data_IF_703707377837
#
_entry.id   IF_703707377837
#
_cell.length_a   1.000
_cell.length_b   1.000
_cell.length_c   1.000
_cell.angle_alpha   90.00
_cell.angle_beta   90.00
_cell.angle_gamma   90.00
#
_symmetry.space_group_name_H-M   'P 1'
#
loop_
_entity.id
_entity.type
_entity.pdbx_description
1 polymer ?
#
# COMPACT_ATOMS: atom_id res chain seq x y z
N UNK A 1 16.22 -3.35 -4.80
CA UNK A 1 16.05 -4.61 -4.68
C UNK A 1 14.46 -4.76 -4.20
N UNK A 2 13.95 -6.42 -4.18
CA UNK A 2 12.63 -6.72 -3.23
C UNK A 2 12.98 -5.94 -1.92
N UNK A 3 11.57 -5.42 -1.69
CA UNK A 3 11.49 -5.04 -0.23
C UNK A 3 9.82 -5.50 0.33
N UNK A 4 9.26 -5.21 0.93
CA UNK A 4 7.74 -5.45 2.05
C UNK A 4 7.41 -4.14 2.14
N UNK A 5 5.97 -4.22 1.90
CA UNK A 5 5.46 -2.81 2.13
C UNK A 5 4.11 -2.67 2.70
N UNK A 6 3.83 -1.76 3.71
CA UNK A 6 2.23 -2.06 4.12
C UNK A 6 1.76 -0.50 4.13
N UNK A 7 0.65 -0.27 3.25
CA UNK A 7 -0.04 1.55 3.18
C UNK A 7 -1.19 0.79 3.75
N UNK A 8 -1.66 2.53 3.82
CA UNK A 8 -3.45 2.66 3.77
C UNK A 8 -3.36 3.63 3.02
N UNK A 9 -4.83 3.58 2.14
CA UNK A 9 -5.35 4.93 1.59
C UNK A 9 -6.63 4.95 2.24
N UNK A 10 -6.96 6.54 2.95
CA UNK A 10 -8.01 6.70 3.35
C UNK A 10 -8.97 7.22 2.64
N UNK A 11 -8.42 7.34 1.12
CA UNK A 11 -9.53 7.68 0.53
C UNK A 11 -9.19 8.91 -0.53
N UNK A 12 -9.81 9.68 -0.91
CA UNK A 12 -9.51 11.09 -1.41
C UNK A 12 -8.75 12.53 -0.88
N UNK A 13 -8.31 13.43 -1.38
CA UNK A 13 -7.70 14.41 -0.53
C UNK A 13 -8.10 15.55 -1.60
N UNK A 14 -8.23 16.99 -1.23
CA UNK A 14 -8.67 17.84 -2.18
C UNK A 14 -6.98 18.13 -1.74
N UNK A 15 -6.87 19.01 -3.42
CA UNK A 15 -5.66 19.47 -3.49
C UNK A 15 -5.59 20.84 -4.72
N UNK A 16 -5.98 21.97 -4.33
CA UNK A 16 -6.38 22.92 -4.81
C UNK A 16 -7.78 22.79 -5.78
N UNK A 17 -8.62 22.38 -5.52
CA UNK A 17 -9.89 21.66 -5.87
C UNK A 17 -9.85 20.43 -6.51
N UNK A 18 -8.87 19.76 -6.72
CA UNK A 18 -9.20 18.45 -7.65
C UNK A 18 -8.96 16.88 -6.36
N UNK A 19 -9.63 16.52 -6.70
CA UNK A 19 -9.28 15.20 -5.62
C UNK A 19 -8.71 14.14 -5.81
N UNK A 20 -8.23 13.66 -5.37
CA UNK A 20 -6.44 12.56 -5.43
C UNK A 20 -6.97 11.49 -4.18
N UNK A 21 -6.82 10.50 -5.05
CA UNK A 21 -6.39 9.49 -3.96
C UNK A 21 -4.84 9.48 -3.04
N UNK A 22 -4.71 9.37 -1.57
CA UNK A 22 -3.58 9.69 -0.89
C UNK A 22 -2.97 8.72 -0.31
N UNK A 23 -1.65 8.25 0.53
CA UNK A 23 -1.43 7.18 1.18
C UNK A 23 -1.17 8.10 2.23
N UNK A 24 -1.95 7.71 3.38
CA UNK A 24 -1.44 8.66 4.39
C UNK A 24 -0.56 7.99 5.57
N UNK A 25 -0.55 6.72 5.21
CA UNK A 25 0.31 5.81 6.32
C UNK A 25 0.99 4.42 5.33
N UNK A 26 2.16 4.64 5.62
CA UNK A 26 3.23 3.47 4.79
C UNK A 26 4.44 3.08 5.52
N UNK A 27 4.48 1.29 5.68
CA UNK A 27 5.87 0.92 6.29
C UNK A 27 6.67 0.44 5.40
N UNK A 28 8.12 0.69 4.76
CA UNK A 28 8.80 -0.50 4.15
C UNK A 28 9.60 -1.16 4.77
N UNK A 29 10.52 -2.02 4.41
CA UNK A 29 11.29 -3.04 5.07
C UNK A 29 12.88 -2.11 4.66
N UNK A 30 13.00 -1.43 3.72
CA UNK A 30 14.08 -0.86 3.13
C UNK A 30 14.53 0.55 3.56
N UNK A 31 15.71 1.52 3.62
CA UNK A 31 16.05 3.05 3.63
C UNK A 31 15.68 3.19 2.13
N UNK A 32 16.87 2.72 1.61
CA UNK A 32 16.58 3.12 -0.19
C UNK A 32 15.24 3.45 -0.98
N UNK A 33 14.11 2.44 -0.02
CA UNK A 33 12.60 2.51 -0.68
C UNK A 33 11.82 4.00 0.63
N UNK A 34 12.52 4.23 1.36
CA UNK A 34 12.62 5.12 1.99
C UNK A 34 12.85 6.58 1.02
N UNK A 35 13.88 6.58 1.57
CA UNK A 35 14.29 8.01 0.29
C UNK A 35 13.90 8.24 -1.10
N UNK A 36 13.71 7.19 -1.63
CA UNK A 36 13.64 7.44 -3.31
C UNK A 36 12.04 7.42 -3.00
N UNK A 37 10.93 6.78 -2.06
CA UNK A 37 9.58 7.23 -2.56
C UNK A 37 9.17 8.75 -1.60
N UNK A 38 10.23 9.38 -1.08
CA UNK A 38 9.61 10.51 -0.78
C UNK A 38 10.76 11.91 -1.45
N UNK A 39 11.57 11.52 -1.89
CA UNK A 39 12.45 12.18 -2.54
C UNK A 39 11.19 12.05 -3.72
N UNK A 40 10.79 11.13 -5.12
CA UNK A 40 10.47 11.13 -6.37
C UNK A 40 8.84 11.52 -6.17
N UNK A 41 7.87 10.84 -5.09
CA UNK A 41 6.94 10.91 -5.06
C UNK A 41 6.21 11.58 -4.04
N UNK A 42 7.02 11.67 -2.85
CA UNK A 42 6.37 13.15 -1.50
C UNK A 42 5.57 11.51 -1.01
N UNK A 43 5.65 10.58 -1.08
CA UNK A 43 5.26 9.56 -0.32
C UNK A 43 6.00 9.04 0.98
N UNK A 44 5.17 9.15 2.35
CA UNK A 44 5.38 9.46 3.75
C UNK A 44 6.11 8.39 4.46
N UNK A 45 6.91 7.63 3.55
CA UNK A 45 7.73 6.10 4.30
C UNK A 45 8.63 6.40 5.26
N UNK A 46 7.87 5.21 6.39
CA UNK A 46 9.09 5.15 7.29
C UNK A 46 9.55 3.49 7.02
N UNK A 47 10.70 3.34 7.97
CA UNK A 47 10.89 1.81 7.75
C UNK A 47 10.79 1.25 8.70
N UNK A 48 9.90 -0.35 8.51
CA UNK A 48 9.80 -0.92 9.65
C UNK A 48 10.64 -2.62 9.27
N UNK A 49 10.57 -3.46 10.35
CA UNK A 49 11.01 -5.04 10.31
C UNK A 49 9.57 -5.62 10.00
N UNK A 50 10.05 -6.20 9.08
CA UNK A 50 8.62 -7.30 8.43
C UNK A 50 9.06 -8.43 8.12
N UNK A 51 8.25 -9.04 8.77
CA UNK A 51 8.14 -10.87 9.10
C UNK A 51 6.81 -10.93 8.37
N UNK A 52 7.48 -11.86 6.61
CA UNK A 52 6.12 -12.15 5.96
C UNK A 52 6.60 -13.76 5.44
N UNK A 53 5.59 -14.95 6.05
CA UNK A 53 5.21 -15.89 5.16
C UNK A 53 4.40 -16.61 4.58
N UNK A 54 4.66 -17.06 3.71
CA UNK A 54 3.35 -17.54 2.79
C UNK A 54 2.93 -19.61 3.18
N UNK A 55 2.22 -19.51 3.78
CA UNK A 55 2.19 -20.97 4.29
C UNK A 55 1.49 -21.80 3.64
N UNK A 56 2.25 -22.86 3.78
CA UNK A 56 1.72 -24.29 2.30
C UNK A 56 0.36 -24.77 2.32
N UNK A 57 -0.13 -24.07 3.38
CA UNK A 57 -1.78 -24.41 3.55
C UNK A 57 -2.61 -23.06 2.89
N UNK A 58 -1.84 -22.38 2.20
CA UNK A 58 -2.51 -21.06 1.54
C UNK A 58 -2.69 -20.22 2.70
N UNK A 59 -2.60 -20.16 3.70
CA UNK A 59 -2.35 -19.06 4.82
C UNK A 59 -1.33 -18.02 4.95
N UNK A 60 -1.79 -16.82 4.29
CA UNK A 60 -0.06 -16.07 4.63
C UNK A 60 -0.28 -15.14 5.87
N UNK A 61 0.92 -14.78 6.16
CA UNK A 61 1.03 -14.54 7.58
C UNK A 61 1.74 -12.98 7.25
N UNK A 62 1.52 -11.75 8.12
CA UNK A 62 2.10 -10.71 7.65
C UNK A 62 2.34 -9.96 9.18
N UNK A 63 3.65 -9.75 9.53
CA UNK A 63 4.11 -8.97 11.05
C UNK A 63 4.63 -8.29 10.70
N UNK A 64 4.65 -6.86 11.38
CA UNK A 64 5.58 -5.80 11.46
C UNK A 64 5.83 -5.29 12.62
N UNK A 65 7.09 -4.90 12.78
CA UNK A 65 7.99 -4.70 14.42
C UNK A 65 8.45 -3.32 13.86
N UNK A 66 8.17 -2.60 15.00
CA UNK A 66 9.06 -1.05 15.21
C UNK A 66 9.78 -1.12 16.30
N UNK A 67 11.06 -0.82 16.77
CA UNK A 67 11.73 -0.87 17.63
C UNK A 67 11.86 -2.01 18.54
N UNK A 68 11.40 -3.27 17.87
CA UNK A 68 10.66 -4.16 18.66
C UNK A 68 9.65 -4.72 19.34
N UNK A 69 8.67 -3.58 18.81
CA UNK A 69 7.50 -3.69 19.68
C UNK A 69 6.92 -4.18 18.09
N UNK A 70 5.78 -5.35 18.74
CA UNK A 70 4.72 -5.71 16.91
C UNK A 70 3.76 -4.56 17.11
N UNK A 71 3.49 -3.99 15.94
CA UNK A 71 2.85 -3.20 15.11
C UNK A 71 1.42 -3.40 14.41
N UNK A 72 1.72 -4.62 13.67
CA UNK A 72 0.76 -5.28 12.97
C UNK A 72 0.63 -6.78 13.12
N UNK A 73 0.01 -7.37 12.63
CA UNK A 73 0.06 -9.06 12.80
C UNK A 73 -0.95 -9.22 12.20
N UNK A 74 -1.86 -9.93 10.77
CA UNK A 74 -2.47 -10.28 9.35
C UNK A 74 -2.16 -11.80 8.88
N UNK A 75 -3.11 -12.26 9.17
CA UNK A 75 -3.47 -13.78 8.16
C UNK A 75 -4.53 -13.69 7.50
N UNK A 76 -4.02 -13.93 6.48
CA UNK A 76 -5.04 -13.98 5.37
C UNK A 76 -4.92 -15.31 4.75
N UNK A 77 -6.39 -16.10 4.08
CA UNK A 77 -5.78 -17.29 2.93
C UNK A 77 -7.10 -16.56 1.84
N UNK A 78 -5.99 -17.07 1.19
CA UNK A 78 -6.41 -16.89 -0.04
C UNK A 78 -7.06 -18.17 -0.74
N UNK A 79 -8.07 -17.82 -1.83
CA UNK A 79 -9.04 -19.10 -2.46
C UNK A 79 -9.20 -19.05 -3.87
N UNK A 80 -10.05 -19.56 -4.52
CA UNK A 80 -10.51 -19.70 -5.63
C UNK A 80 -9.83 -19.29 -6.88
N UNK A 81 -10.45 -19.06 -8.06
CA UNK A 81 -9.97 -18.63 -9.51
C UNK A 81 -8.84 -17.58 -9.34
N UNK A 82 -7.63 -17.68 -10.05
CA UNK A 82 -6.60 -16.66 -10.44
C UNK A 82 -7.06 -16.26 -11.54
N UNK A 83 -7.14 -14.99 -11.63
CA UNK A 83 -7.95 -13.71 -12.81
C UNK A 83 -6.58 -12.96 -13.67
N UNK A 84 -6.49 -12.74 -14.06
CA UNK A 84 -5.49 -11.72 -15.19
C UNK A 84 -6.27 -10.43 -14.90
N UNK A 85 -5.58 -9.59 -14.58
CA UNK A 85 -5.77 -8.05 -13.91
C UNK A 85 -5.01 -7.23 -14.31
N UNK A 86 -5.04 -5.88 -14.69
CA UNK A 86 -4.20 -4.68 -15.07
C UNK A 86 -5.07 -3.17 -15.03
N UNK A 87 -4.65 -2.25 -14.04
CA UNK A 87 -5.24 -1.08 -14.23
C UNK A 87 -4.87 -0.33 -15.08
N UNK A 88 -4.13 -0.30 -16.29
CA UNK A 88 -3.99 0.38 -17.64
C UNK A 88 -5.50 0.40 -18.33
N UNK A 89 -6.30 -0.36 -17.94
CA UNK A 89 -7.51 -0.46 -18.21
C UNK A 89 -8.73 0.95 -17.85
N UNK A 90 -7.69 1.44 -16.39
CA UNK A 90 -8.56 2.42 -15.86
C UNK A 90 -7.79 3.63 -16.31
N UNK A 91 -9.21 4.85 -16.76
CA UNK A 91 -8.76 6.01 -17.08
C UNK A 91 -7.41 6.52 -15.71
N UNK A 92 -6.94 7.30 -16.63
CA UNK A 92 -5.24 7.64 -15.23
C UNK A 92 -5.96 8.71 -14.14
N UNK A 93 -7.06 9.38 -14.44
CA UNK A 93 -7.58 10.06 -13.07
C UNK A 93 -7.79 9.77 -11.91
N UNK A 94 -8.72 8.11 -12.27
CA UNK A 94 -8.65 7.54 -10.93
C UNK A 94 -7.87 6.38 -10.41
N UNK A 95 -6.86 6.58 -11.04
CA UNK A 95 -5.23 5.50 -10.21
C UNK A 95 -4.21 6.97 -10.13
N UNK A 96 -4.70 8.29 -10.42
CA UNK A 96 -3.80 9.53 -9.76
C UNK A 96 -3.70 9.65 -8.49
N UNK A 97 -2.24 9.28 -7.83
CA UNK A 97 -2.37 9.83 -6.31
C UNK A 97 -2.08 10.98 -6.31
N UNK A 98 -2.18 11.59 -5.46
CA UNK A 98 -1.63 13.44 -4.66
C UNK A 98 -0.92 13.17 -3.49
N UNK A 99 0.19 13.67 -3.56
CA UNK A 99 0.84 13.32 -1.75
C UNK A 99 1.08 14.86 -1.64
N UNK A 100 1.24 15.10 0.10
CA UNK A 100 1.89 16.53 -0.01
C UNK A 100 2.85 16.16 0.85
N UNK A 101 4.32 16.48 0.60
CA UNK A 101 5.43 16.47 1.42
C UNK A 101 6.28 18.20 1.19
N UNK A 102 6.74 18.16 2.70
CA UNK A 102 8.04 19.65 2.15
C UNK A 102 7.35 20.94 1.34
N UNK A 103 6.27 21.35 1.41
CA UNK A 103 5.66 22.40 0.61
C UNK A 103 5.33 21.96 -0.73
N UNK A 104 5.68 20.57 -1.34
CA UNK A 104 5.62 20.11 -2.77
C UNK A 104 4.28 19.16 -2.76
N UNK A 105 3.57 19.28 -3.87
CA UNK A 105 2.24 18.61 -3.82
C UNK A 105 3.04 18.10 -5.28
N UNK A 106 2.79 16.09 -4.89
CA UNK A 106 3.47 15.14 -6.00
C UNK A 106 2.30 14.52 -6.61
N UNK A 107 2.18 14.25 -8.02
CA UNK A 107 0.86 13.52 -8.88
C UNK A 107 1.60 13.30 -9.54
N UNK A 108 0.99 11.71 -9.78
CA UNK A 108 1.59 10.26 -10.32
C UNK A 108 0.91 9.39 -10.40
N UNK A 109 0.36 8.58 -11.28
CA UNK A 109 -0.41 7.55 -11.98
C UNK A 109 0.31 6.31 -11.89
N UNK A 110 0.43 5.25 -11.02
CA UNK A 110 1.12 4.03 -11.07
C UNK A 110 0.00 3.21 -12.10
N UNK A 111 0.97 1.72 -13.03
CA UNK A 111 0.60 1.18 -13.23
C UNK A 111 1.05 -0.20 -12.39
N UNK A 112 -0.61 -1.32 -12.90
CA UNK A 112 0.00 -2.11 -12.16
C UNK A 112 -0.73 -3.16 -12.56
N UNK A 113 0.21 -4.78 -12.81
CA UNK A 113 -0.97 -5.90 -13.30
C UNK A 113 -0.46 -7.06 -12.36
N UNK A 114 -1.01 -8.20 -12.94
CA UNK A 114 -0.58 -9.20 -11.97
C UNK A 114 -2.10 -10.27 -12.26
N UNK A 115 -2.08 -11.16 -11.01
CA UNK A 115 -3.51 -12.50 -11.02
C UNK A 115 -3.83 -12.33 -9.77
N UNK A 116 -5.23 -12.01 -9.80
CA UNK A 116 -6.10 -11.27 -8.33
C UNK A 116 -6.99 -12.71 -8.48
N UNK A 117 -6.75 -13.16 -7.13
CA UNK A 117 -7.56 -13.99 -6.38
C UNK A 117 -8.78 -13.64 -5.12
N UNK A 118 -9.82 -14.08 -4.91
CA UNK A 118 -9.99 -13.75 -3.35
C UNK A 118 -9.24 -14.42 -2.34
N UNK A 119 -9.72 -13.30 -0.98
CA UNK A 119 -9.03 -13.98 -0.43
C UNK A 119 -9.68 -13.54 0.97
N UNK A 120 -9.56 -13.82 1.84
CA UNK A 120 -10.04 -14.07 3.50
C UNK A 120 -9.52 -13.51 4.79
N UNK A 121 -9.24 -12.41 5.11
CA UNK A 121 -8.80 -11.98 6.59
C UNK A 121 -9.20 -12.94 7.88
N UNK A 122 -8.53 -14.07 7.89
CA UNK A 122 -8.67 -14.33 9.02
C UNK A 122 -8.64 -13.93 10.44
N UNK A 123 -7.46 -12.61 10.47
CA UNK A 123 -7.00 -12.34 12.09
C UNK A 123 -5.98 -11.27 11.67
N UNK A 124 -6.05 -10.00 12.47
CA UNK A 124 -5.49 -8.80 12.23
C UNK A 124 -5.45 -8.86 13.80
N UNK A 125 -4.43 -7.95 14.28
CA UNK A 125 -4.17 -7.45 15.42
C UNK A 125 -3.56 -5.98 14.93
N UNK A 126 -3.88 -4.67 15.33
CA UNK A 126 -3.31 -3.70 15.07
C UNK A 126 -3.11 -2.89 16.09
N UNK A 127 -2.20 -1.98 16.15
CA UNK A 127 -1.47 -0.95 17.32
C UNK A 127 -1.93 0.43 16.51
N UNK A 128 -3.07 1.05 16.78
CA UNK A 128 -3.84 2.13 16.32
C UNK A 128 -2.97 2.95 16.54
N UNK A 129 -1.96 3.34 17.51
CA UNK A 129 -0.74 4.07 17.68
C UNK A 129 0.48 4.48 16.30
N UNK A 130 0.20 3.42 15.77
CA UNK A 130 1.39 3.24 14.42
C UNK A 130 0.55 3.22 13.27
N UNK A 131 -0.62 2.10 13.11
CA UNK A 131 -1.09 2.02 12.02
C UNK A 131 -2.61 2.07 11.80
N UNK A 132 -3.24 2.69 11.17
CA UNK A 132 -4.32 3.08 10.93
C UNK A 132 -4.99 1.54 11.18
N UNK A 133 -6.44 1.36 12.54
CA UNK A 133 -6.40 -0.05 13.03
C UNK A 133 -8.18 0.19 12.03
N UNK A 134 -8.13 -0.23 10.79
CA UNK A 134 -9.48 -0.51 9.61
C UNK A 134 -10.25 -1.62 10.04
N UNK A 135 -9.86 -2.19 11.14
CA UNK A 135 -11.15 -3.27 11.59
C UNK A 135 -12.15 -2.47 12.13
N UNK A 136 -12.21 -1.08 12.90
CA UNK A 136 -13.22 0.00 12.78
C UNK A 136 -14.38 -0.34 11.72
N UNK A 137 -13.71 -0.03 10.65
CA UNK A 137 -14.74 -0.62 9.71
C UNK A 137 -15.36 -2.01 9.18
N UNK A 138 -15.85 -1.95 7.73
CA UNK A 138 -16.87 -2.98 7.42
C UNK A 138 -15.47 -3.15 6.01
N UNK A 139 -15.19 -4.54 6.24
CA UNK A 139 -14.11 -5.18 5.64
C UNK A 139 -14.86 -5.58 4.24
N UNK A 140 -15.20 -5.22 3.20
CA UNK A 140 -15.56 -5.15 2.03
C UNK A 140 -15.49 -6.68 1.22
N UNK A 141 -13.94 -6.48 1.00
CA UNK A 141 -13.31 -7.57 -0.05
C UNK A 141 -11.57 -7.97 0.29
N UNK A 142 -11.43 -8.88 0.41
CA UNK A 142 -9.91 -8.56 0.57
C UNK A 142 -9.56 -9.69 -0.99
N UNK A 143 -8.46 -9.26 -1.62
CA UNK A 143 -8.04 -10.22 -2.71
C UNK A 143 -6.37 -10.37 -2.60
N UNK A 144 -5.83 -11.53 -3.21
CA UNK A 144 -4.31 -11.48 -2.71
C UNK A 144 -4.06 -11.39 -4.31
N UNK A 145 -2.76 -10.90 -4.99
CA UNK A 145 -2.26 -10.56 -6.06
C UNK A 145 -1.01 -11.39 -6.33
N UNK A 146 -0.88 -12.16 -7.13
CA UNK A 146 1.00 -12.87 -7.91
C UNK A 146 1.06 -12.18 -8.75
N UNK A 147 1.94 -12.59 -9.29
CA UNK A 147 3.12 -12.22 -10.05
C UNK A 147 2.72 -10.85 -10.41
N UNK A 148 2.71 -9.64 -9.15
CA UNK A 148 2.57 -8.36 -9.31
C UNK A 148 3.62 -7.60 -9.85
N UNK A 149 3.15 -6.89 -10.73
CA UNK A 149 4.05 -5.79 -11.20
C UNK A 149 3.48 -4.62 -10.86
N UNK A 150 4.50 -3.42 -10.32
CA UNK A 150 4.18 -2.06 -10.72
C UNK A 150 4.75 -1.35 -11.05
N UNK A 151 4.99 -0.26 -12.04
CA UNK A 151 5.34 0.73 -12.63
C UNK A 151 4.88 2.07 -11.96
N UNK A 152 6.36 3.02 -11.37
CA UNK A 152 5.78 4.57 -10.89
C UNK A 152 6.41 5.59 -11.71
N UNK A 153 5.43 5.75 -12.59
CA UNK A 153 6.28 6.99 -13.49
C UNK A 153 7.08 8.29 -12.72
N UNK A 154 7.19 9.00 -12.85
CA UNK A 154 8.05 10.51 -12.12
C UNK A 154 7.16 11.14 -11.72
N UNK A 155 6.52 11.88 -10.73
CA UNK A 155 5.94 12.68 -10.10
C UNK A 155 5.65 13.78 -10.95
N UNK A 156 4.86 14.21 -10.92
CA UNK A 156 4.75 15.79 -11.64
C UNK A 156 4.26 16.41 -10.28
N UNK A 157 5.59 17.64 -10.14
CA UNK A 157 5.55 18.58 -8.90
C UNK A 157 4.79 19.66 -9.17
N UNK A 158 3.81 20.47 -8.16
CA UNK A 158 3.47 21.57 -7.83
C UNK A 158 3.60 22.16 -6.77
N UNK A 159 4.10 23.40 -6.32
CA UNK A 159 4.19 24.01 -5.11
C UNK A 159 2.84 24.17 -4.65
N UNK A 160 2.85 24.49 -2.96
CA UNK A 160 1.93 24.58 -2.38
C UNK A 160 1.76 25.84 -2.23
#
# INVERSE_FOLDING_TARGET
GPYHELLFIPGSVDFDGERHLTISRIFVSSWDSVVNGRANWGIPKDRCDFSVQYGADGIDHVALTLDGKAIVDLNFKAGGFNLPVTTKLLPKSWRTLGQKLEGQQYFYAPDASGHVRPAKLLAAQIDAEYFPDFRRGKLLAAIRVSDFKMGFPLARLKPQ
#
